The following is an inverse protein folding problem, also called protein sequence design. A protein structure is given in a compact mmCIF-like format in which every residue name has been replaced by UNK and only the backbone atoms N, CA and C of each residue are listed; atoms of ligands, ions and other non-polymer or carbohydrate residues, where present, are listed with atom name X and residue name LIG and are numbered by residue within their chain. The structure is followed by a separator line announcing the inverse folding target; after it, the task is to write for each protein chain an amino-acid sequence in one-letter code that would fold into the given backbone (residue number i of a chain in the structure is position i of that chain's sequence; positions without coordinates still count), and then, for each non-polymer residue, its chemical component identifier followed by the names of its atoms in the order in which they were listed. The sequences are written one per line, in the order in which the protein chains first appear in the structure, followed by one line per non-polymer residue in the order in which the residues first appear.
data_IF_063861724408
#
_entry.id   IF_063861724408
#
_cell.length_a   1.000
_cell.length_b   1.000
_cell.length_c   1.000
_cell.angle_alpha   90.00
_cell.angle_beta   90.00
_cell.angle_gamma   90.00
#
_symmetry.space_group_name_H-M   'P 1'
#
loop_
_entity.id
_entity.type
_entity.pdbx_description
1 polymer ?
#
# COMPACT_ATOMS: atom_id res chain seq x y z
N UNK A 1 19.90 -12.99 6.28
CA UNK A 1 20.66 -14.23 4.91
C UNK A 1 21.18 -13.28 3.86
N UNK A 2 22.66 -13.73 3.55
CA UNK A 2 23.06 -13.17 2.29
C UNK A 2 23.53 -14.02 1.61
N UNK A 3 22.47 -14.36 1.00
CA UNK A 3 22.89 -15.72 -0.10
C UNK A 3 23.75 -15.41 -0.72
N UNK A 4 24.93 -16.49 -1.12
CA UNK A 4 25.87 -15.83 -2.22
C UNK A 4 26.59 -14.28 -2.36
N UNK A 5 26.31 -13.49 -0.98
CA UNK A 5 26.90 -12.31 -1.51
C UNK A 5 25.98 -11.14 -1.34
N UNK A 6 24.18 -11.89 -2.18
CA UNK A 6 23.42 -10.95 -1.85
C UNK A 6 23.03 -9.73 -1.71
N UNK A 7 23.16 -8.28 -2.56
CA UNK A 7 22.60 -7.62 -1.45
C UNK A 7 21.79 -6.55 -1.63
N UNK A 8 21.29 -6.69 -2.88
CA UNK A 8 19.76 -6.25 -3.91
C UNK A 8 19.31 -7.21 -4.48
N UNK A 9 17.51 -7.03 -4.73
CA UNK A 9 16.39 -7.65 -5.52
C UNK A 9 15.72 -6.63 -6.37
N UNK A 10 15.40 -7.62 -7.24
CA UNK A 10 14.33 -7.33 -8.11
C UNK A 10 13.06 -7.45 -7.41
N UNK A 11 12.18 -6.31 -7.53
CA UNK A 11 10.97 -6.43 -6.58
C UNK A 11 9.42 -5.41 -7.14
N UNK A 12 8.38 -5.53 -6.86
CA UNK A 12 7.39 -4.37 -6.87
C UNK A 12 7.56 -3.28 -5.85
N UNK A 13 7.29 -2.08 -6.18
CA UNK A 13 7.86 -1.60 -4.98
C UNK A 13 6.92 -1.49 -3.78
N UNK A 14 6.15 -1.82 -3.63
CA UNK A 14 4.86 -2.34 -2.15
C UNK A 14 4.78 -3.50 -1.68
N UNK A 15 6.11 -4.86 -2.05
CA UNK A 15 5.88 -5.97 -1.70
C UNK A 15 6.12 -5.99 -0.06
N UNK A 16 5.55 -6.76 0.30
CA UNK A 16 5.28 -7.06 1.79
C UNK A 16 6.68 -7.36 2.24
N UNK A 17 7.56 -8.07 1.29
CA UNK A 17 9.11 -8.71 2.03
C UNK A 17 9.69 -7.54 2.25
N UNK A 18 9.79 -6.54 1.90
CA UNK A 18 10.78 -5.08 2.22
C UNK A 18 10.83 -4.98 3.23
N UNK A 19 10.38 -4.43 4.09
CA UNK A 19 10.05 -3.41 5.17
C UNK A 19 10.89 -5.14 6.23
N UNK A 20 10.16 -5.99 6.29
CA UNK A 20 10.57 -6.78 6.91
C UNK A 20 12.07 -7.76 7.25
N UNK A 21 12.35 -7.10 5.43
CA UNK A 21 13.52 -7.89 5.08
C UNK A 21 14.79 -6.45 5.58
N UNK A 22 14.45 -5.36 6.21
CA UNK A 22 15.37 -3.91 5.74
C UNK A 22 15.81 -4.07 4.78
N UNK A 23 15.09 -4.03 3.89
CA UNK A 23 15.30 -3.61 2.38
C UNK A 23 14.69 -2.07 2.19
N UNK A 24 15.45 -1.11 1.21
CA UNK A 24 14.50 -0.17 0.58
C UNK A 24 13.98 -0.20 -0.94
N UNK A 25 13.57 0.36 -1.12
CA UNK A 25 13.57 0.56 -2.73
C UNK A 25 13.57 1.70 -3.53
N UNK A 26 14.61 2.07 -4.06
CA UNK A 26 15.09 3.09 -4.91
C UNK A 26 14.05 3.42 -5.64
N UNK A 27 14.47 5.31 -5.93
CA UNK A 27 13.02 6.02 -6.75
C UNK A 27 13.83 5.52 -8.02
N UNK A 28 12.73 4.89 -9.14
CA UNK A 28 12.84 5.19 -10.43
C UNK A 28 12.81 7.13 -11.00
N UNK A 29 13.56 7.77 -10.60
CA UNK A 29 13.91 9.15 -11.06
C UNK A 29 13.52 9.73 -12.33
N UNK A 30 14.38 8.54 -13.38
CA UNK A 30 13.98 9.00 -15.13
C UNK A 30 12.77 7.86 -15.32
N UNK A 31 11.87 7.41 -14.54
CA UNK A 31 10.63 7.32 -15.02
C UNK A 31 10.77 5.76 -16.09
N UNK A 32 11.72 4.71 -15.96
CA UNK A 32 12.26 4.28 -17.47
C UNK A 32 10.87 2.67 -16.91
N UNK A 33 10.35 2.77 -15.72
CA UNK A 33 9.10 1.88 -15.64
C UNK A 33 7.49 2.16 -15.48
N UNK A 34 6.66 2.04 -16.30
CA UNK A 34 5.20 2.43 -15.90
C UNK A 34 5.08 2.78 -14.73
N UNK A 35 4.36 3.77 -14.45
CA UNK A 35 3.24 4.35 -12.59
C UNK A 35 2.33 3.21 -12.78
N UNK A 36 2.44 2.54 -11.53
CA UNK A 36 1.47 1.39 -11.06
C UNK A 36 0.56 2.55 -9.95
N UNK A 37 0.03 3.70 -9.88
CA UNK A 37 -1.00 4.09 -8.42
C UNK A 37 -2.24 3.57 -8.28
N UNK A 38 -2.29 2.56 -7.11
CA UNK A 38 -3.66 2.17 -6.83
C UNK A 38 -4.82 3.24 -6.90
N UNK A 39 -6.24 3.21 -7.22
CA UNK A 39 -6.75 4.12 -7.30
C UNK A 39 -8.41 2.99 -6.98
N UNK A 40 -9.27 3.43 -6.28
CA UNK A 40 -10.62 3.23 -6.34
C UNK A 40 -11.27 3.32 -7.57
N UNK A 41 -12.00 2.64 -8.56
CA UNK A 41 -12.42 2.46 -9.71
C UNK A 41 -14.13 2.06 -9.33
N UNK A 42 -15.41 3.20 -10.12
CA UNK A 42 -16.63 3.05 -9.30
C UNK A 42 -17.43 3.46 -10.63
N UNK A 43 -18.01 2.61 -10.63
CA UNK A 43 -19.37 2.61 -11.97
C UNK A 43 -20.46 4.52 -11.89
N UNK A 44 -19.98 5.02 -12.51
CA UNK A 44 -20.84 6.22 -12.46
C UNK A 44 -22.44 6.24 -11.93
N UNK A 45 -23.10 5.07 -12.25
CA UNK A 45 -24.48 5.14 -11.76
C UNK A 45 -24.58 5.04 -9.91
N UNK A 46 -23.46 3.97 -9.37
CA UNK A 46 -23.29 3.85 -8.23
C UNK A 46 -22.58 5.02 -7.24
N UNK A 47 -21.95 5.70 -8.12
CA UNK A 47 -21.38 7.03 -7.52
C UNK A 47 -22.57 8.39 -7.30
N UNK A 48 -23.03 8.25 -8.37
CA UNK A 48 -24.59 9.14 -8.39
C UNK A 48 -25.32 8.89 -7.43
N UNK A 49 -25.81 7.89 -6.75
CA UNK A 49 -26.40 7.03 -5.90
C UNK A 49 -25.63 7.49 -4.66
N UNK A 50 -24.31 7.57 -4.53
CA UNK A 50 -23.41 7.46 -3.28
C UNK A 50 -22.06 8.53 -3.62
N UNK A 51 -22.75 10.14 -3.66
CA UNK A 51 -21.48 11.04 -4.33
C UNK A 51 -20.71 10.95 -3.18
N UNK A 52 -21.11 10.65 -2.06
CA UNK A 52 -19.98 10.95 -1.20
C UNK A 52 -18.93 9.93 -0.85
N UNK A 53 -18.56 8.94 -1.71
CA UNK A 53 -17.36 7.78 -1.60
C UNK A 53 -16.55 8.50 -2.27
N UNK A 54 -16.63 9.28 -2.76
CA UNK A 54 -15.34 10.07 -3.56
C UNK A 54 -14.37 11.15 -2.40
N UNK A 55 -15.72 11.93 -1.36
CA UNK A 55 -15.07 12.60 -0.36
C UNK A 55 -14.52 11.69 0.45
N UNK A 56 -15.30 10.91 0.93
CA UNK A 56 -14.96 9.43 2.46
C UNK A 56 -13.53 8.84 1.68
N UNK A 57 -13.03 8.62 0.34
CA UNK A 57 -11.57 7.72 0.13
C UNK A 57 -10.39 8.69 -0.52
N UNK A 58 -10.88 9.86 -0.85
CA UNK A 58 -9.79 10.98 -1.36
C UNK A 58 -8.70 10.81 0.10
N UNK A 59 -8.87 11.06 0.94
CA UNK A 59 -7.95 11.32 1.95
C UNK A 59 -7.41 9.94 2.58
N UNK A 60 -8.17 8.84 2.54
CA UNK A 60 -7.51 7.34 2.85
C UNK A 60 -6.61 7.02 1.68
N UNK A 61 -6.74 7.01 0.14
CA UNK A 61 -5.48 7.01 -0.27
C UNK A 61 -4.68 8.31 -1.00
N UNK A 62 -4.70 8.78 -0.08
CA UNK A 62 -3.37 10.17 0.09
C UNK A 62 -2.75 9.64 1.07
N UNK A 63 -3.45 8.82 2.13
CA UNK A 63 -2.46 8.24 3.01
C UNK A 63 -1.67 6.94 2.92
N UNK A 64 -2.14 6.74 1.61
CA UNK A 64 -1.24 5.13 1.23
C UNK A 64 0.00 5.51 0.09
N UNK A 65 1.24 5.78 0.75
CA UNK A 65 1.81 6.11 0.08
C UNK A 65 3.08 4.81 0.23
N UNK A 66 3.76 4.57 -0.36
CA UNK A 66 4.78 3.41 -0.40
C UNK A 66 5.29 2.77 0.29
N UNK A 67 6.01 3.65 1.31
CA UNK A 67 6.02 3.18 2.66
C UNK A 67 4.91 2.63 3.83
N UNK A 68 3.81 3.16 3.83
CA UNK A 68 2.63 3.22 4.29
C UNK A 68 2.29 1.02 3.53
N UNK A 69 2.13 1.18 2.26
CA UNK A 69 1.83 0.35 1.43
C UNK A 69 2.85 -1.17 2.04
N UNK A 70 3.84 -0.47 1.94
CA UNK A 70 5.07 -1.71 2.25
C UNK A 70 4.75 -2.48 3.53
N UNK A 71 4.86 -1.19 4.87
CA UNK A 71 4.06 -2.18 6.20
C UNK A 71 3.03 -2.50 6.32
N UNK A 72 1.83 -2.31 5.53
CA UNK A 72 0.41 -2.98 5.77
C UNK A 72 0.65 -4.37 5.27
N UNK A 73 1.34 -4.38 3.38
CA UNK A 73 1.62 -5.34 2.56
C UNK A 73 2.38 -6.23 3.83
N UNK A 74 3.01 -6.10 4.64
CA UNK A 74 4.18 -6.67 5.47
C UNK A 74 3.68 -7.49 6.56
N UNK A 75 2.98 -6.93 7.14
CA UNK A 75 1.79 -7.45 8.08
C UNK A 75 1.33 -8.56 8.18
N UNK A 76 0.81 -8.32 6.59
CA UNK A 76 -0.10 -9.55 6.27
C UNK A 76 0.52 -10.80 5.71
N UNK A 77 1.67 -10.60 4.90
CA UNK A 77 2.78 -11.33 4.17
C UNK A 77 3.41 -12.28 5.04
N UNK A 78 4.10 -11.22 5.99
CA UNK A 78 5.42 -11.63 7.10
C UNK A 78 4.35 -12.12 8.50
N UNK A 79 4.19 -11.37 8.68
CA UNK A 79 3.02 -10.66 10.09
C UNK A 79 2.39 -11.90 10.35
N UNK A 80 1.31 -12.62 9.19
CA UNK A 80 0.35 -13.26 9.42
C UNK A 80 -0.94 -12.77 10.16
N UNK A 81 -1.04 -11.21 10.15
CA UNK A 81 -2.09 -10.75 10.23
C UNK A 81 -3.55 -10.69 9.38
N UNK A 82 -4.83 -11.45 9.91
CA UNK A 82 -5.64 -11.06 8.97
C UNK A 82 -6.07 -9.35 8.00
N UNK A 83 -5.82 -9.52 6.82
CA UNK A 83 -5.75 -8.28 5.77
C UNK A 83 -7.17 -7.47 6.70
N UNK A 84 -8.22 -7.98 6.55
CA UNK A 84 -8.99 -6.97 7.34
C UNK A 84 -9.13 -5.95 9.00
N UNK A 85 -8.13 -7.00 9.75
CA UNK A 85 -7.22 -6.34 11.15
C UNK A 85 -6.71 -5.25 10.62
N UNK A 86 -6.04 -5.49 9.50
CA UNK A 86 -4.58 -4.37 9.58
C UNK A 86 -5.20 -3.44 8.44
N UNK A 87 -6.26 -3.33 7.90
CA UNK A 87 -7.04 -2.67 7.43
C UNK A 87 -7.60 -1.51 8.07
N UNK A 88 -8.69 -2.02 9.45
CA UNK A 88 -9.15 -1.74 10.14
C UNK A 88 -8.30 -0.48 10.98
N UNK A 89 -7.17 -1.19 11.60
CA UNK A 89 -6.01 -0.61 12.27
C UNK A 89 -5.56 0.68 11.52
N UNK A 90 -5.29 0.21 10.44
CA UNK A 90 -5.11 1.92 9.84
C UNK A 90 -6.38 2.81 9.71
N UNK A 91 -7.46 2.63 9.78
CA UNK A 91 -8.39 3.49 9.16
C UNK A 91 -8.17 3.67 10.76
N UNK A 92 -8.29 3.53 11.65
CA UNK A 92 -8.45 3.61 13.17
C UNK A 92 -7.59 4.70 13.28
N UNK A 93 -6.17 4.15 13.24
CA UNK A 93 -4.71 4.80 13.57
C UNK A 93 -5.10 6.38 12.99
N UNK A 94 -5.65 6.62 11.34
CA UNK A 94 -6.15 7.79 10.80
C UNK A 94 -6.92 8.61 10.98
N UNK A 95 -7.87 7.87 12.38
CA UNK A 95 -9.01 8.85 12.11
C UNK A 95 -10.17 8.76 11.00
N UNK A 96 -10.22 7.56 10.33
CA UNK A 96 -10.93 7.53 8.98
C UNK A 96 -12.00 6.15 9.45
N UNK A 97 -12.02 5.33 11.05
CA UNK A 97 -12.68 4.93 11.76
C UNK A 97 -12.74 4.78 12.94
N UNK A 98 -13.67 4.51 13.35
CA UNK A 98 -13.70 4.35 15.22
C UNK A 98 -13.30 3.20 15.63
#
# INVERSE_FOLDING_TARGET
NKTNGANAAMVYGTDGGIAPSGLVVLQDDKGVQPVYQPAPIIREAVLKEHPQIEALLKPVFEKLDLVTLQELNGRVQVGGEPAKAVAEDFLKKNGFLK
#
